data_IF_797699443018
#
_entry.id   IF_797699443018
#
_cell.length_a   1.000
_cell.length_b   1.000
_cell.length_c   1.000
_cell.angle_alpha   90.00
_cell.angle_beta   90.00
_cell.angle_gamma   90.00
#
_symmetry.space_group_name_H-M   'P 1'
#
loop_
_entity.id
_entity.type
_entity.pdbx_description
1 polymer ?
#
# COMPACT_ATOMS: atom_id res chain seq x y z
N UNK A 1 -15.33 -5.71 -9.39
CA UNK A 1 -15.64 -5.34 -10.35
C UNK A 1 -17.34 -5.78 -10.16
N UNK A 2 -17.94 -6.52 -9.10
CA UNK A 2 -19.28 -6.74 -8.18
C UNK A 2 -19.39 -5.53 -7.53
N UNK A 3 -18.41 -5.34 -6.59
CA UNK A 3 -18.86 -3.77 -5.66
C UNK A 3 -19.09 -3.15 -5.95
N UNK A 4 -18.44 -2.40 -7.46
CA UNK A 4 -18.95 -1.50 -8.11
C UNK A 4 -20.73 -1.66 -8.96
N UNK A 5 -21.42 -2.64 -9.36
CA UNK A 5 -22.36 -3.04 -9.53
C UNK A 5 -23.49 -2.06 -8.48
N UNK A 6 -24.38 -1.35 -9.40
CA UNK A 6 -25.40 -0.75 -8.16
C UNK A 6 -26.93 -1.33 -8.45
N UNK A 7 -26.95 -2.46 -9.34
CA UNK A 7 -27.49 -3.70 -9.43
C UNK A 7 -27.30 -4.99 -9.01
N UNK A 8 -28.88 -6.07 -8.69
CA UNK A 8 -28.45 -7.27 -8.61
C UNK A 8 -28.90 -7.69 -10.39
N UNK A 9 -27.72 -7.48 -11.11
CA UNK A 9 -28.65 -8.09 -12.73
C UNK A 9 -27.45 -9.41 -12.46
N UNK A 10 -28.41 -10.24 -13.34
CA UNK A 10 -27.99 -11.83 -13.49
C UNK A 10 -26.93 -12.10 -14.74
N UNK A 11 -25.88 -12.91 -13.74
CA UNK A 11 -25.44 -13.74 -14.83
C UNK A 11 -25.70 -15.37 -14.37
N UNK A 12 -27.12 -16.00 -15.03
CA UNK A 12 -27.52 -17.09 -15.30
C UNK A 12 -26.76 -18.33 -16.25
N UNK A 13 -26.07 -19.27 -15.84
CA UNK A 13 -25.77 -20.25 -17.04
C UNK A 13 -27.05 -20.75 -17.49
N UNK A 14 -26.74 -20.40 -19.30
CA UNK A 14 -27.73 -21.08 -19.77
C UNK A 14 -28.09 -22.73 -19.72
N UNK A 15 -29.67 -22.13 -18.77
CA UNK A 15 -29.94 -24.07 -19.01
C UNK A 15 -30.22 -24.72 -17.98
N UNK A 16 -30.08 -24.29 -16.50
CA UNK A 16 -30.38 -24.72 -15.68
C UNK A 16 -31.24 -23.16 -14.76
N UNK A 17 -32.38 -23.82 -13.90
CA UNK A 17 -33.40 -22.53 -13.88
C UNK A 17 -32.64 -21.48 -13.31
N UNK A 18 -32.53 -20.17 -13.04
CA UNK A 18 -31.66 -19.40 -12.57
C UNK A 18 -31.42 -19.02 -10.83
N UNK A 19 -30.88 -19.59 -10.42
CA UNK A 19 -29.93 -19.76 -9.22
C UNK A 19 -29.32 -17.90 -9.18
N UNK A 20 -29.89 -17.45 -8.54
CA UNK A 20 -29.73 -15.89 -7.94
C UNK A 20 -28.25 -16.10 -7.22
N UNK A 21 -27.46 -15.33 -7.62
CA UNK A 21 -26.40 -15.36 -7.29
C UNK A 21 -25.97 -13.41 -6.88
N UNK A 22 -25.61 -13.37 -5.65
CA UNK A 22 -25.45 -11.67 -5.37
C UNK A 22 -23.80 -11.93 -5.98
N UNK A 23 -22.91 -11.30 -7.00
CA UNK A 23 -21.91 -11.26 -7.46
C UNK A 23 -21.18 -10.15 -6.63
N UNK A 24 -21.92 -8.87 -5.77
CA UNK A 24 -21.22 -7.63 -5.35
C UNK A 24 -20.56 -7.78 -4.57
N UNK A 25 -20.20 -9.25 -4.05
CA UNK A 25 -19.09 -9.20 -3.11
C UNK A 25 -17.48 -9.65 -3.51
N UNK A 26 -17.47 -9.83 -4.83
CA UNK A 26 -16.57 -10.03 -6.15
C UNK A 26 -15.76 -8.68 -6.01
N UNK A 27 -14.54 -8.52 -5.59
CA UNK A 27 -13.94 -7.26 -5.52
C UNK A 27 -12.64 -7.64 -6.75
N UNK A 28 -12.66 -6.51 -7.42
CA UNK A 28 -11.15 -6.60 -8.39
C UNK A 28 -9.56 -5.81 -7.73
N UNK A 29 -8.82 -6.53 -7.85
CA UNK A 29 -7.80 -5.25 -6.89
C UNK A 29 -7.26 -4.78 -7.15
N UNK A 30 -7.51 -4.21 -8.89
CA UNK A 30 -7.12 -3.50 -9.44
C UNK A 30 -8.81 -2.12 -9.60
N UNK A 31 -8.45 -1.02 -10.27
CA UNK A 31 -9.11 -0.17 -10.74
C UNK A 31 -9.84 -1.02 -11.55
N UNK A 32 -11.04 -0.89 -12.11
CA UNK A 32 -11.92 -1.53 -12.78
C UNK A 32 -11.91 -0.63 -14.34
N UNK A 33 -11.95 0.45 -13.99
CA UNK A 33 -11.22 1.05 -15.80
C UNK A 33 -9.87 1.06 -15.98
N UNK A 34 -8.66 0.25 -15.68
CA UNK A 34 -7.86 -0.51 -16.00
C UNK A 34 -8.04 -1.61 -16.97
N UNK A 35 -8.81 -1.17 -18.52
CA UNK A 35 -8.80 -2.03 -19.10
C UNK A 35 -7.58 -3.06 -19.89
N UNK A 36 -6.57 -2.56 -19.58
CA UNK A 36 -5.15 -3.29 -20.00
C UNK A 36 -4.66 -4.55 -19.48
N UNK A 37 -5.27 -4.30 -17.87
CA UNK A 37 -5.00 -5.29 -16.89
C UNK A 37 -5.94 -6.52 -17.39
N UNK A 38 -6.67 -6.67 -18.36
CA UNK A 38 -7.12 -7.71 -18.98
C UNK A 38 -7.38 -7.99 -20.56
N UNK A 39 -7.27 -6.76 -21.34
CA UNK A 39 -7.92 -6.74 -22.75
C UNK A 39 -5.92 -6.49 -23.12
N UNK A 40 -6.06 -7.63 -24.13
CA UNK A 40 -4.82 -7.67 -24.81
C UNK A 40 -4.63 -7.23 -26.05
N UNK A 41 -5.93 -6.36 -26.69
CA UNK A 41 -6.07 -5.31 -27.65
C UNK A 41 -6.92 -4.49 -27.57
N UNK A 42 -6.69 -3.66 -28.39
CA UNK A 42 -7.82 -2.48 -28.36
C UNK A 42 -9.65 -2.60 -28.72
N UNK A 43 -10.12 -3.93 -28.70
CA UNK A 43 -11.69 -4.12 -29.04
C UNK A 43 -12.53 -3.32 -27.84
N UNK A 44 -11.95 -3.41 -26.44
CA UNK A 44 -12.45 -2.16 -25.46
C UNK A 44 -12.36 -0.68 -25.18
N UNK A 45 -11.83 -0.14 -26.29
CA UNK A 45 -12.48 1.06 -27.25
C UNK A 45 -12.58 1.43 -28.22
N UNK A 46 -12.65 0.00 -28.89
CA UNK A 46 -12.93 -0.13 -30.78
C UNK A 46 -14.04 -0.36 -31.12
N UNK A 47 -14.71 -1.47 -30.09
CA UNK A 47 -16.04 -1.68 -30.32
C UNK A 47 -16.22 -1.84 -29.11
N UNK A 48 -17.59 -0.30 -28.71
CA UNK A 48 -18.61 -0.59 -27.84
C UNK A 48 -19.89 -0.88 -27.88
N UNK A 49 -20.41 -1.36 -26.89
CA UNK A 49 -21.51 -2.78 -27.02
C UNK A 49 -22.88 -1.68 -26.29
N UNK A 50 -24.18 -2.48 -26.00
CA UNK A 50 -24.67 -2.36 -24.82
C UNK A 50 -24.32 -3.84 -23.89
N UNK A 51 -23.90 -4.59 -24.39
CA UNK A 51 -24.01 -5.91 -23.60
C UNK A 51 -22.46 -5.08 -22.97
N UNK A 52 -21.43 -5.06 -23.55
CA UNK A 52 -20.17 -4.91 -22.78
C UNK A 52 -20.58 -3.72 -21.74
N UNK A 53 -20.74 -2.41 -22.15
CA UNK A 53 -20.40 -1.49 -21.53
C UNK A 53 -21.68 -1.59 -20.35
N UNK A 54 -22.95 -2.43 -20.42
CA UNK A 54 -24.50 -2.32 -19.91
C UNK A 54 -23.65 -2.99 -18.34
N UNK A 55 -22.34 -3.97 -18.32
CA UNK A 55 -21.91 -4.80 -17.68
C UNK A 55 -21.54 -4.06 -16.33
N UNK A 56 -20.35 -3.10 -16.73
CA UNK A 56 -20.67 -2.28 -16.05
C UNK A 56 -20.97 -1.10 -15.33
N UNK A 57 -21.52 -0.50 -16.35
CA UNK A 57 -22.65 0.42 -16.46
C UNK A 57 -23.83 -0.02 -16.19
N UNK A 58 -23.99 -0.69 -15.33
CA UNK A 58 -25.11 -1.34 -15.10
C UNK A 58 -27.00 -0.57 -14.74
N UNK A 59 -26.57 0.27 -14.38
CA UNK A 59 -27.77 1.43 -13.80
C UNK A 59 -27.82 2.21 -15.29
N UNK A 60 -27.68 1.66 -16.59
CA UNK A 60 -27.79 2.32 -17.74
C UNK A 60 -28.49 1.93 -18.96
N UNK A 61 -29.82 2.75 -19.03
CA UNK A 61 -30.55 1.90 -19.54
C UNK A 61 -30.40 2.50 -21.09
N UNK A 62 -30.58 1.23 -22.12
CA UNK A 62 -29.96 1.72 -23.55
C UNK A 62 -31.79 1.76 -24.47
N UNK A 63 -32.65 1.11 -23.83
CA UNK A 63 -33.79 1.49 -24.49
C UNK A 63 -35.04 2.19 -23.97
N UNK A 64 -36.57 2.16 -24.62
CA UNK A 64 -37.56 3.27 -24.40
C UNK A 64 -37.43 3.33 -22.83
N UNK A 65 -37.32 4.70 -22.71
CA UNK A 65 -37.69 4.76 -21.08
C UNK A 65 -38.69 4.86 -20.57
N UNK A 66 -40.01 4.33 -21.34
CA UNK A 66 -41.56 3.95 -21.19
C UNK A 66 -40.98 2.90 -20.03
N UNK A 67 -39.94 1.45 -20.96
CA UNK A 67 -39.96 0.68 -20.41
C UNK A 67 -38.97 0.68 -19.14
N UNK A 68 -38.12 1.59 -19.16
CA UNK A 68 -36.98 1.59 -18.15
C UNK A 68 -37.38 0.78 -16.56
N UNK A 69 -36.26 0.05 -16.55
CA UNK A 69 -36.51 -0.51 -14.67
C UNK A 69 -36.41 0.74 -13.89
N UNK A 70 -37.31 0.80 -12.94
CA UNK A 70 -37.48 1.39 -11.74
C UNK A 70 -35.99 1.60 -11.32
N UNK A 71 -35.06 2.47 -10.87
CA UNK A 71 -34.00 2.91 -10.39
C UNK A 71 -32.09 3.27 -11.46
N UNK A 72 -33.25 2.89 -12.55
CA UNK A 72 -32.01 3.31 -14.10
C UNK A 72 -32.33 4.60 -14.35
N UNK A 73 -31.16 4.77 -14.86
CA UNK A 73 -30.73 6.10 -15.75
C UNK A 73 -30.86 5.91 -17.13
N UNK A 74 -31.49 6.51 -18.00
CA UNK A 74 -32.32 6.64 -19.62
C UNK A 74 -30.17 7.02 -19.71
N UNK A 75 -30.10 6.61 -21.50
CA UNK A 75 -28.46 6.90 -21.36
C UNK A 75 -28.62 7.79 -22.26
N UNK A 76 -27.95 8.75 -22.01
CA UNK A 76 -28.07 10.47 -22.71
C UNK A 76 -28.16 10.74 -24.21
N UNK A 77 -27.83 9.79 -24.93
CA UNK A 77 -28.04 9.38 -26.36
C UNK A 77 -29.02 8.76 -26.67
N UNK A 78 -30.43 8.82 -26.06
CA UNK A 78 -31.59 8.32 -25.88
C UNK A 78 -31.47 6.50 -26.33
N UNK A 79 -32.26 6.13 -26.34
CA UNK A 79 -32.46 4.90 -26.88
C UNK A 79 -31.72 4.29 -27.94
N UNK A 80 -31.03 3.23 -28.12
CA UNK A 80 -29.99 2.96 -28.83
C UNK A 80 -30.98 1.52 -29.59
N UNK A 81 -30.89 1.11 -30.86
CA UNK A 81 -31.88 0.01 -31.27
C UNK A 81 -30.68 -1.31 -31.51
N UNK A 82 -29.46 -0.86 -31.44
CA UNK A 82 -28.27 -1.78 -32.26
C UNK A 82 -26.98 -1.15 -31.25
N UNK A 83 -25.44 -1.56 -31.49
CA UNK A 83 -24.82 -1.08 -31.10
C UNK A 83 -23.79 -0.46 -32.40
N UNK A 84 -24.49 -0.54 -33.57
CA UNK A 84 -23.65 0.08 -34.74
C UNK A 84 -23.40 1.60 -34.44
N UNK A 85 -24.12 2.93 -33.90
CA UNK A 85 -24.35 3.99 -33.52
C UNK A 85 -23.29 4.07 -32.38
N UNK A 86 -22.59 3.31 -31.74
CA UNK A 86 -21.90 3.35 -30.55
C UNK A 86 -20.91 4.28 -30.81
N UNK A 87 -20.00 3.66 -31.52
CA UNK A 87 -18.29 4.66 -31.69
C UNK A 87 -18.52 5.80 -32.44
N UNK A 88 -19.96 6.28 -33.02
CA UNK A 88 -19.86 7.75 -33.32
C UNK A 88 -20.13 8.85 -32.31
N UNK A 89 -20.52 8.58 -30.96
CA UNK A 89 -20.38 9.19 -29.84
C UNK A 89 -19.08 8.82 -28.91
N UNK A 90 -19.07 7.49 -28.94
CA UNK A 90 -18.11 6.73 -27.54
C UNK A 90 -16.84 6.63 -28.84
N UNK A 91 -16.04 7.85 -28.87
CA UNK A 91 -14.59 7.25 -30.19
C UNK A 91 -13.65 6.70 -28.71
N UNK A 92 -12.53 5.82 -29.35
CA UNK A 92 -11.37 5.51 -28.65
C UNK A 92 -10.53 6.26 -28.02
N UNK A 93 -9.73 7.24 -28.32
CA UNK A 93 -8.93 8.00 -28.02
C UNK A 93 -9.39 9.61 -27.86
N UNK A 94 -10.48 10.28 -28.86
CA UNK A 94 -10.57 11.76 -29.61
C UNK A 94 -11.63 11.65 -28.67
N UNK A 95 -11.73 13.12 -27.92
CA UNK A 95 -13.17 13.35 -27.68
C UNK A 95 -14.30 13.65 -28.94
N UNK A 96 -15.59 12.97 -28.60
CA UNK A 96 -16.78 13.91 -30.00
C UNK A 96 -17.71 14.68 -29.07
N UNK A 97 -18.63 13.95 -29.04
CA UNK A 97 -20.13 14.47 -28.23
C UNK A 97 -19.63 13.72 -26.35
N UNK A 98 -19.40 12.63 -26.07
CA UNK A 98 -18.59 12.02 -24.92
C UNK A 98 -17.33 12.46 -24.87
N UNK A 99 -16.77 12.43 -23.40
CA UNK A 99 -15.34 11.53 -23.79
C UNK A 99 -14.97 10.67 -24.11
N UNK A 100 -13.32 10.23 -24.65
CA UNK A 100 -13.13 9.04 -25.37
C UNK A 100 -13.25 8.38 -24.14
N UNK A 101 -13.36 7.15 -24.62
CA UNK A 101 -13.35 5.73 -23.79
C UNK A 101 -11.94 5.67 -23.45
N UNK A 102 -10.77 5.58 -23.78
CA UNK A 102 -9.19 6.67 -23.00
C UNK A 102 -9.77 7.04 -22.23
N UNK A 103 -10.17 8.12 -22.34
CA UNK A 103 -10.25 9.14 -21.18
C UNK A 103 -10.73 9.21 -20.22
N UNK A 104 -12.36 8.68 -20.60
CA UNK A 104 -13.07 7.96 -19.23
C UNK A 104 -12.46 6.99 -18.54
N UNK A 105 -11.98 6.30 -19.10
CA UNK A 105 -11.39 5.17 -17.91
C UNK A 105 -9.80 5.13 -17.53
N UNK A 106 -9.58 6.39 -17.88
CA UNK A 106 -8.46 6.54 -17.17
C UNK A 106 -7.88 6.43 -15.95
N UNK A 107 -7.25 5.84 -15.43
CA UNK A 107 -6.72 5.79 -14.03
C UNK A 107 -5.47 6.75 -13.54
N UNK A 108 -5.72 7.75 -12.83
CA UNK A 108 -4.78 8.68 -12.65
C UNK A 108 -4.94 9.33 -11.27
N UNK A 109 -4.05 9.19 -9.98
CA UNK A 109 -3.91 10.11 -9.07
C UNK A 109 -3.45 11.19 -8.94
N UNK A 110 -4.69 12.20 -8.93
CA UNK A 110 -4.65 13.56 -9.11
C UNK A 110 -4.09 14.15 -7.71
N UNK A 111 -2.90 13.93 -8.03
CA UNK A 111 -1.75 14.76 -7.03
C UNK A 111 -1.74 16.18 -7.66
N UNK A 112 -1.53 17.14 -6.50
CA UNK A 112 -1.52 18.90 -6.77
C UNK A 112 -0.20 18.66 -6.63
N UNK A 113 0.53 18.26 -6.32
CA UNK A 113 2.18 18.51 -5.96
C UNK A 113 2.96 17.27 -6.09
N UNK A 114 4.38 17.36 -7.02
CA UNK A 114 5.64 16.71 -7.62
C UNK A 114 6.30 17.09 -5.92
N UNK A 115 7.03 16.05 -5.89
CA UNK A 115 8.01 16.14 -4.69
C UNK A 115 9.24 15.28 -5.67
N UNK A 116 10.49 16.18 -5.42
CA UNK A 116 11.78 15.84 -5.98
C UNK A 116 12.74 15.69 -4.32
N UNK A 117 13.35 14.54 -4.38
CA UNK A 117 14.58 14.17 -3.65
C UNK A 117 15.45 14.06 -3.91
N UNK A 118 16.76 15.03 -3.03
CA UNK A 118 17.79 14.68 -3.74
C UNK A 118 18.94 14.08 -2.26
N UNK A 119 20.00 13.76 -2.25
CA UNK A 119 20.75 13.20 -1.27
C UNK A 119 22.17 13.57 -1.43
N UNK A 120 23.17 14.39 -0.87
CA UNK A 120 23.96 14.18 -0.82
C UNK A 120 25.15 13.07 -1.40
N UNK A 121 26.10 13.45 -2.12
CA UNK A 121 27.02 12.22 -2.34
C UNK A 121 27.87 11.66 -1.00
N UNK A 122 28.02 10.23 -0.68
CA UNK A 122 29.40 9.75 0.23
C UNK A 122 30.38 10.84 -0.27
N UNK A 123 31.69 10.84 0.82
CA UNK A 123 32.96 11.11 0.03
C UNK A 123 33.73 10.02 -0.78
N UNK A 124 33.44 8.74 -0.64
CA UNK A 124 34.15 8.21 -1.61
C UNK A 124 33.17 7.31 -2.78
N UNK A 125 31.80 8.44 -3.12
CA UNK A 125 30.80 8.55 -4.41
C UNK A 125 30.65 7.33 -4.39
N UNK A 126 29.96 6.04 -3.38
CA UNK A 126 29.55 4.81 -3.91
C UNK A 126 28.40 4.64 -1.86
N UNK A 127 28.98 4.66 -1.38
CA UNK A 127 28.05 4.20 0.02
C UNK A 127 28.77 5.55 1.28
N UNK A 128 27.99 5.49 2.24
CA UNK A 128 28.09 6.44 3.63
C UNK A 128 29.07 5.40 4.22
N UNK A 129 29.64 5.95 5.10
CA UNK A 129 30.52 5.73 5.97
C UNK A 129 30.40 6.10 8.01
N UNK A 130 30.67 5.33 8.38
CA UNK A 130 30.55 6.03 9.99
C UNK A 130 31.18 7.69 9.70
N UNK A 131 31.02 8.42 10.63
CA UNK A 131 31.47 10.11 10.61
C UNK A 131 30.65 10.90 9.41
N UNK A 132 30.07 10.27 8.65
CA UNK A 132 29.33 11.10 7.00
C UNK A 132 27.93 11.62 7.84
N UNK A 133 27.30 12.47 7.87
CA UNK A 133 26.36 12.95 8.04
C UNK A 133 24.97 13.59 6.68
N UNK A 134 24.47 12.28 5.65
CA UNK A 134 23.92 12.54 4.44
C UNK A 134 22.95 14.11 4.66
N UNK A 135 23.34 15.01 3.89
CA UNK A 135 21.71 16.27 3.46
C UNK A 135 20.93 16.05 2.78
N UNK A 136 20.06 16.14 2.91
CA UNK A 136 18.13 16.03 1.95
C UNK A 136 18.19 17.01 1.67
N UNK A 137 17.87 17.61 0.27
CA UNK A 137 17.29 18.56 -0.15
C UNK A 137 15.74 18.18 -0.98
N UNK A 138 14.91 18.59 -0.36
CA UNK A 138 13.45 18.32 -1.22
C UNK A 138 12.68 19.70 -1.81
N UNK A 139 12.46 19.37 -2.76
CA UNK A 139 11.75 20.14 -3.55
C UNK A 139 10.19 19.72 -3.92
N UNK A 140 9.47 20.56 -3.52
CA UNK A 140 8.05 20.84 -4.39
C UNK A 140 7.59 21.38 -5.14
N UNK A 141 6.75 20.88 -6.07
CA UNK A 141 6.37 21.52 -7.06
C UNK A 141 4.42 21.40 -7.31
N UNK A 142 3.96 22.55 -7.71
CA UNK A 142 2.77 22.77 -8.16
C UNK A 142 2.69 21.50 -9.39
N UNK A 143 1.98 20.40 -9.79
CA UNK A 143 1.86 20.02 -10.77
C UNK A 143 0.85 20.60 -12.35
N UNK A 144 0.08 21.76 -12.01
CA UNK A 144 -0.72 22.07 -12.84
C UNK A 144 0.35 23.12 -13.51
N UNK A 145 1.24 24.04 -12.57
CA UNK A 145 2.10 24.75 -12.99
C UNK A 145 3.53 24.55 -13.40
N UNK A 146 3.80 23.23 -12.94
CA UNK A 146 5.48 23.07 -12.54
C UNK A 146 6.20 24.00 -11.42
N UNK A 147 5.65 25.15 -10.80
CA UNK A 147 6.12 25.92 -10.22
C UNK A 147 6.28 25.59 -8.60
N UNK A 148 7.63 26.12 -8.61
CA UNK A 148 8.31 25.61 -7.26
C UNK A 148 7.23 26.21 -5.86
N UNK A 149 6.94 25.63 -5.21
CA UNK A 149 6.09 26.02 -3.98
C UNK A 149 6.82 26.30 -2.92
N UNK A 150 7.21 27.53 -2.57
CA UNK A 150 7.89 28.02 -1.61
C UNK A 150 7.77 27.36 -0.26
N UNK A 151 8.83 26.53 0.30
CA UNK A 151 8.58 25.81 1.68
C UNK A 151 8.49 26.76 3.11
N UNK A 152 9.13 27.80 2.94
CA UNK A 152 9.34 28.66 4.17
C UNK A 152 7.81 29.46 4.71
N UNK A 153 7.03 29.12 3.50
CA UNK A 153 5.76 30.08 3.67
C UNK A 153 4.61 28.71 4.65
N UNK A 154 5.25 27.83 4.44
CA UNK A 154 4.17 26.46 4.77
C UNK A 154 3.99 26.02 6.12
N UNK A 155 2.82 26.16 6.50
CA UNK A 155 3.18 26.64 8.47
C UNK A 155 2.27 25.25 8.84
N UNK A 156 2.27 24.79 10.07
CA UNK A 156 1.60 23.80 11.08
C UNK A 156 -0.35 24.69 10.96
N UNK A 157 -0.98 24.47 11.03
CA UNK A 157 -2.44 24.73 11.09
C UNK A 157 -2.17 25.49 12.57
N UNK A 158 -2.80 26.89 12.65
CA UNK A 158 -3.40 26.78 13.72
C UNK A 158 -4.48 26.21 14.88
N UNK A 159 -5.30 26.04 13.92
CA UNK A 159 -6.92 25.03 14.34
C UNK A 159 -6.76 24.31 13.29
N UNK A 160 -6.95 22.89 13.62
CA UNK A 160 -7.24 21.50 12.99
C UNK A 160 -8.61 21.49 11.70
N UNK A 161 -9.33 22.58 12.32
CA UNK A 161 -10.80 22.78 11.45
C UNK A 161 -10.94 23.62 10.56
N UNK A 162 -10.00 24.67 10.27
CA UNK A 162 -9.98 25.80 9.20
C UNK A 162 -8.37 26.14 8.93
N UNK A 163 -8.22 25.31 7.55
CA UNK A 163 -6.79 25.30 7.30
C UNK A 163 -7.02 26.26 5.79
N UNK A 164 -5.98 27.42 5.87
CA UNK A 164 -5.67 28.41 4.80
C UNK A 164 -4.57 27.50 3.46
N UNK A 165 -4.44 28.19 2.48
CA UNK A 165 -4.10 26.97 1.48
C UNK A 165 -2.69 26.86 1.81
N UNK A 166 -2.01 27.61 2.64
CA UNK A 166 -0.52 27.34 3.12
C UNK A 166 -0.27 26.48 4.60
N UNK A 167 -1.57 26.58 5.48
CA UNK A 167 -1.66 25.58 6.63
C UNK A 167 -1.46 24.39 6.21
N UNK A 168 -0.86 23.56 5.96
CA UNK A 168 -0.45 22.11 5.67
C UNK A 168 -0.93 21.12 6.29
N UNK A 169 -1.73 20.18 6.63
CA UNK A 169 -1.85 18.41 7.43
C UNK A 169 -0.63 18.51 7.88
N UNK A 170 0.43 18.09 6.98
CA UNK A 170 1.68 17.93 7.27
C UNK A 170 2.65 17.70 6.38
N UNK A 171 4.01 18.45 6.56
CA UNK A 171 5.41 17.81 5.59
C UNK A 171 6.00 16.54 6.00
N UNK A 172 6.06 15.93 6.12
CA UNK A 172 6.30 13.92 7.05
C UNK A 172 7.55 13.67 6.34
N UNK A 173 8.40 13.51 7.14
CA UNK A 173 9.90 12.58 7.13
C UNK A 173 9.95 11.94 7.26
N UNK A 174 10.89 10.72 7.08
CA UNK A 174 11.04 8.98 7.34
C UNK A 174 12.29 8.90 6.83
N UNK A 175 13.08 7.92 7.52
CA UNK A 175 14.42 7.53 6.66
C UNK A 175 14.62 6.62 7.85
N UNK A 176 14.18 5.09 7.31
CA UNK A 176 14.32 3.84 7.83
C UNK A 176 15.11 3.29 7.39
N UNK A 177 15.85 1.78 7.65
CA UNK A 177 16.56 0.61 7.37
C UNK A 177 17.62 0.12 8.11
N UNK A 178 18.54 -0.78 7.97
CA UNK A 178 18.64 -1.22 6.57
C UNK A 178 17.30 -2.12 6.52
N UNK A 179 17.04 -2.24 5.14
CA UNK A 179 16.02 -2.98 4.25
C UNK A 179 15.89 -4.32 4.63
N UNK A 180 16.72 -5.13 5.41
CA UNK A 180 16.55 -6.34 6.35
C UNK A 180 16.18 -6.03 7.58
N UNK A 181 16.31 -5.18 7.95
CA UNK A 181 15.70 -5.26 9.88
C UNK A 181 15.20 -3.54 9.54
N UNK A 182 14.30 -3.22 9.06
CA UNK A 182 13.76 -1.78 8.75
C UNK A 182 13.61 -1.39 10.23
N UNK A 183 14.19 0.04 10.61
CA UNK A 183 13.93 0.53 11.61
C UNK A 183 14.13 2.04 11.38
N UNK A 184 13.47 3.45 11.87
CA UNK A 184 13.64 4.16 12.01
C UNK A 184 14.79 4.71 12.56
N UNK A 185 15.53 5.82 11.84
CA UNK A 185 16.95 5.95 11.91
C UNK A 185 17.25 7.77 11.59
N UNK A 186 18.50 8.44 11.69
CA UNK A 186 19.12 9.34 11.08
C UNK A 186 18.19 10.79 11.76
N UNK A 187 16.95 10.49 11.92
CA UNK A 187 16.38 11.59 11.93
C UNK A 187 16.15 11.96 13.52
N UNK A 188 15.58 13.45 13.97
CA UNK A 188 15.74 13.87 15.18
C UNK A 188 14.09 13.11 16.08
N UNK A 189 13.36 12.66 15.35
CA UNK A 189 12.16 11.97 15.69
C UNK A 189 12.60 10.13 15.71
N UNK A 190 13.60 9.73 14.88
CA UNK A 190 14.15 8.35 15.03
C UNK A 190 15.12 8.29 16.33
N UNK A 191 15.45 9.49 17.17
CA UNK A 191 16.32 9.58 18.01
C UNK A 191 15.89 10.00 19.26
N UNK A 192 14.46 10.14 19.37
CA UNK A 192 13.39 10.12 20.41
C UNK A 192 13.18 8.74 21.26
N UNK A 193 13.27 8.53 22.70
CA UNK A 193 13.29 7.89 23.61
C UNK A 193 11.38 7.27 23.34
N UNK A 194 10.59 6.15 23.21
CA UNK A 194 9.13 5.51 22.41
C UNK A 194 8.57 6.04 23.69
N UNK A 195 8.86 6.36 24.66
CA UNK A 195 7.64 7.37 25.59
C UNK A 195 7.96 8.96 25.28
N UNK A 196 8.63 9.51 24.68
CA UNK A 196 8.53 10.61 23.75
C UNK A 196 8.17 10.62 22.44
N UNK A 197 8.04 10.14 21.53
CA UNK A 197 7.38 9.85 20.44
C UNK A 197 6.47 10.32 20.43
N UNK A 198 6.08 11.80 19.79
CA UNK A 198 4.60 12.46 19.60
C UNK A 198 3.53 11.57 18.45
N UNK A 199 4.17 10.66 17.96
CA UNK A 199 3.33 10.47 16.95
C UNK A 199 3.26 8.43 16.56
N UNK A 200 2.57 8.04 15.97
CA UNK A 200 2.46 6.26 16.21
C UNK A 200 3.32 6.38 15.19
N UNK A 201 4.58 6.97 14.55
CA UNK A 201 5.74 6.75 13.38
C UNK A 201 6.61 8.09 14.06
N UNK A 202 7.87 7.76 13.88
CA UNK A 202 8.63 8.42 13.67
C UNK A 202 9.39 9.88 12.92
N UNK A 203 8.00 10.28 12.41
CA UNK A 203 7.96 11.67 11.42
C UNK A 203 8.54 12.82 12.35
N UNK A 204 9.49 13.38 11.08
CA UNK A 204 10.06 14.45 11.32
C UNK A 204 8.98 15.33 10.93
N UNK A 205 8.05 16.24 11.12
CA UNK A 205 7.33 17.53 10.97
C UNK A 205 8.75 18.49 9.89
N UNK A 206 8.35 18.87 8.59
CA UNK A 206 8.80 19.94 8.25
C UNK A 206 8.44 21.24 8.08
N UNK A 207 7.29 21.53 8.23
CA UNK A 207 6.12 22.69 8.32
C UNK A 207 7.09 23.42 9.12
N UNK A 208 6.82 24.62 9.12
CA UNK A 208 7.00 25.88 9.74
C UNK A 208 5.95 25.54 11.12
N UNK A 209 7.13 25.22 12.38
CA UNK A 209 6.31 25.23 13.70
C UNK A 209 5.59 26.44 14.09
N UNK A 210 4.67 26.55 14.65
CA UNK A 210 4.14 28.20 15.58
C UNK A 210 4.84 28.09 16.82
N UNK A 211 5.03 27.08 17.65
CA UNK A 211 5.84 27.11 18.35
C UNK A 211 7.24 26.87 17.90
N UNK A 212 8.51 27.77 18.63
CA UNK A 212 9.60 28.07 18.28
C UNK A 212 10.24 26.61 19.07
N UNK A 213 10.11 26.45 19.86
CA UNK A 213 10.77 25.27 20.63
C UNK A 213 10.54 23.98 20.44
N UNK A 214 9.22 23.90 19.46
CA UNK A 214 8.76 22.37 18.44
C UNK A 214 9.74 22.35 17.20
N UNK A 215 10.20 23.21 16.59
CA UNK A 215 11.34 23.57 15.44
C UNK A 215 12.14 22.79 15.51
N UNK A 216 12.57 21.45 14.67
CA UNK A 216 13.72 20.69 14.77
C UNK A 216 14.72 21.12 13.98
N UNK A 217 15.96 21.24 14.50
CA UNK A 217 17.00 22.18 14.53
C UNK A 217 18.07 21.83 13.14
N UNK A 218 17.70 20.35 12.74
CA UNK A 218 18.27 19.77 11.69
C UNK A 218 17.62 20.26 10.35
N UNK A 219 16.19 21.45 10.75
CA UNK A 219 15.58 21.39 9.15
C UNK A 219 16.16 22.93 9.31
N UNK A 220 16.45 23.15 6.98
CA UNK A 220 16.51 24.71 6.80
C UNK A 220 15.49 24.52 6.00
N UNK A 221 14.41 25.82 5.86
CA UNK A 221 13.76 25.92 4.75
C UNK A 221 14.07 27.32 3.80
N UNK A 222 14.39 27.03 2.55
CA UNK A 222 14.49 28.71 1.50
C UNK A 222 13.15 28.72 0.71
N UNK A 223 13.65 29.49 0.27
CA UNK A 223 12.25 30.01 -1.20
C UNK A 223 11.56 28.62 -1.96
N UNK A 224 12.63 27.94 -2.54
CA UNK A 224 12.85 26.83 -3.39
C UNK A 224 12.82 25.46 -2.44
N UNK A 225 13.47 25.36 -1.47
CA UNK A 225 13.52 23.68 -1.08
C UNK A 225 13.29 23.72 0.45
N UNK A 226 13.09 22.43 0.97
CA UNK A 226 13.63 22.27 2.47
C UNK A 226 14.92 20.85 2.43
N UNK A 227 15.95 21.31 3.33
CA UNK A 227 16.77 20.34 3.75
C UNK A 227 17.04 20.29 4.59
N UNK A 228 17.09 19.05 4.91
CA UNK A 228 17.54 18.10 6.21
C UNK A 228 18.54 17.75 6.49
N UNK A 229 19.30 18.07 7.82
CA UNK A 229 20.26 17.13 7.99
C UNK A 229 20.60 15.85 8.77
N UNK A 230 20.81 15.16 8.24
CA UNK A 230 20.50 13.71 8.53
C UNK A 230 21.62 13.85 10.16
N UNK A 231 21.26 12.28 10.92
CA UNK A 231 22.65 12.25 11.66
C UNK A 231 23.39 11.00 11.02
N UNK A 232 24.55 10.89 11.99
CA UNK A 232 26.03 9.81 11.64
C UNK A 232 24.92 9.13 11.39
N UNK A 233 25.80 8.39 10.31
CA UNK A 233 25.55 6.64 9.75
C UNK A 233 26.08 5.74 10.88
N UNK A 234 27.23 6.55 11.38
CA UNK A 234 28.00 4.94 12.84
C UNK A 234 27.06 4.44 13.22
N UNK A 235 27.44 3.19 13.76
CA UNK A 235 26.46 2.06 14.22
C UNK A 235 25.28 1.44 13.67
N UNK A 236 25.25 2.04 11.91
CA UNK A 236 23.93 1.53 11.28
C UNK A 236 24.31 0.21 10.51
N UNK A 237 24.03 -0.75 10.64
CA UNK A 237 24.20 -1.82 10.28
C UNK A 237 24.44 -1.73 8.48
N UNK A 238 25.37 -2.02 7.57
CA UNK A 238 25.68 -2.29 6.49
C UNK A 238 24.09 -2.77 5.36
N UNK A 239 23.91 -2.27 4.39
CA UNK A 239 22.45 -2.03 3.19
C UNK A 239 21.84 -0.95 3.19
N UNK A 240 20.82 -1.62 2.45
CA UNK A 240 19.85 -0.18 1.81
C UNK A 240 18.98 0.52 3.19
N UNK A 241 19.53 1.73 2.72
CA UNK A 241 18.34 2.34 3.48
C UNK A 241 17.33 3.75 2.77
N UNK A 242 16.13 3.59 3.42
CA UNK A 242 14.80 4.79 2.46
C UNK A 242 14.75 6.21 3.08
N UNK A 243 14.81 6.84 2.29
CA UNK A 243 14.05 8.01 2.67
C UNK A 243 12.83 8.09 2.18
N UNK A 244 11.67 8.60 2.76
CA UNK A 244 10.19 8.82 2.17
C UNK A 244 9.91 10.19 2.78
N UNK A 245 9.54 10.83 2.03
CA UNK A 245 8.51 12.36 2.48
C UNK A 245 7.41 12.22 1.21
N UNK A 246 6.68 12.80 2.24
CA UNK A 246 4.94 13.21 1.72
C UNK A 246 4.93 14.16 2.01
N UNK A 247 4.31 15.25 1.32
CA UNK A 247 3.55 16.57 1.50
C UNK A 247 1.84 16.12 1.84
N UNK A 248 1.35 16.65 2.41
CA UNK A 248 -0.22 16.81 2.98
C UNK A 248 -0.58 18.08 2.95
N UNK A 249 -1.11 18.61 2.25
CA UNK A 249 -1.54 20.24 2.02
C UNK A 249 -3.17 20.09 2.76
N UNK A 250 -3.59 21.26 3.04
CA UNK A 250 -5.02 21.58 3.75
C UNK A 250 -6.16 20.48 3.19
N UNK A 251 -6.33 20.65 1.85
CA UNK A 251 -6.80 20.36 0.71
C UNK A 251 -6.67 19.60 -0.25
N UNK A 252 -7.48 18.38 -0.91
CA UNK A 252 -7.14 17.64 -1.71
C UNK A 252 -5.66 16.22 -1.63
N UNK A 253 -4.86 15.91 -2.87
CA UNK A 253 -3.44 15.05 -2.68
C UNK A 253 -2.47 15.75 -2.60
N UNK A 254 -1.48 15.95 -1.90
CA UNK A 254 -0.43 16.58 -1.94
C UNK A 254 0.61 15.84 -3.17
N UNK A 255 1.35 15.27 -2.40
CA UNK A 255 2.62 14.73 -3.05
C UNK A 255 3.28 13.83 -2.29
N UNK A 256 4.23 12.63 -2.73
CA UNK A 256 5.38 12.33 -2.21
C UNK A 256 6.40 11.22 -2.97
N UNK A 257 7.48 11.10 -2.53
CA UNK A 257 8.46 10.68 -2.92
C UNK A 257 9.63 9.91 -2.16
N UNK A 258 10.42 8.74 -2.34
CA UNK A 258 11.03 8.08 -1.66
C UNK A 258 12.59 8.03 -2.67
N UNK A 259 13.37 7.95 -2.20
CA UNK A 259 15.09 8.13 -2.45
C UNK A 259 15.48 6.61 -1.11
N UNK A 260 16.56 5.67 -1.98
CA UNK A 260 17.06 4.73 -1.65
C UNK A 260 19.09 5.01 -1.39
N UNK A 261 19.29 4.92 -0.45
CA UNK A 261 20.49 5.56 -0.11
C UNK A 261 20.94 4.13 0.23
N UNK A 262 22.60 3.47 0.12
CA UNK A 262 23.80 2.83 0.85
C UNK A 262 24.75 3.55 1.91
N UNK A 263 25.00 2.39 3.11
CA UNK A 263 25.40 2.75 4.11
C UNK A 263 26.44 1.53 3.98
N UNK A 264 27.92 1.34 4.04
CA UNK A 264 28.70 0.48 4.29
C UNK A 264 28.81 -1.01 3.36
N UNK A 265 28.06 -0.84 2.34
CA UNK A 265 27.88 -1.48 1.01
C UNK A 265 27.49 -0.64 -0.35
N UNK A 266 28.06 -1.24 -1.14
CA UNK A 266 27.66 -0.44 -2.81
C UNK A 266 26.53 -1.66 -2.91
N UNK A 267 26.49 -2.50 -2.16
CA UNK A 267 25.20 -3.75 -2.25
C UNK A 267 23.84 -3.46 -2.43
N UNK A 268 22.91 -3.31 -2.78
CA UNK A 268 21.30 -2.67 -2.30
C UNK A 268 21.26 -4.32 -2.05
N UNK A 269 20.70 -4.21 -0.56
CA UNK A 269 19.77 -5.31 -0.58
C UNK A 269 18.66 -5.33 -0.94
N UNK A 270 18.44 -6.76 -1.37
CA UNK A 270 16.78 -7.17 -2.34
C UNK A 270 15.68 -6.97 -1.42
N UNK A 271 14.77 -6.61 -2.00
CA UNK A 271 13.65 -6.80 -1.35
C UNK A 271 12.60 -8.07 -1.31
N UNK A 272 12.25 -8.01 -0.23
CA UNK A 272 11.74 -10.04 0.16
C UNK A 272 10.19 -10.01 -1.08
N UNK A 273 9.58 -9.02 -1.18
CA UNK A 273 8.63 -8.88 -2.39
C UNK A 273 8.78 -8.09 -3.14
N UNK A 274 8.33 -8.44 -4.72
CA UNK A 274 7.96 -7.14 -5.84
C UNK A 274 6.96 -7.00 -6.59
N UNK A 275 6.08 -8.12 -6.71
CA UNK A 275 5.46 -8.83 -7.52
C UNK A 275 4.02 -7.91 -7.26
N UNK A 276 3.69 -7.33 -6.35
CA UNK A 276 1.89 -6.33 -6.14
C UNK A 276 1.46 -6.02 -7.21
N UNK A 277 2.22 -5.40 -8.26
CA UNK A 277 1.54 -4.77 -8.95
C UNK A 277 1.04 -5.69 -10.20
N UNK A 278 1.62 -7.42 -10.00
CA UNK A 278 0.55 -7.75 -10.99
C UNK A 278 -0.68 -7.97 -10.99
N UNK A 279 -1.43 -8.12 -9.56
CA UNK A 279 -2.56 -7.90 -9.42
C UNK A 279 -3.57 -6.47 -8.90
N UNK A 280 -2.11 -5.83 -8.48
CA UNK A 280 -2.68 -4.45 -7.72
C UNK A 280 -2.51 -3.53 -8.49
N UNK A 281 -1.80 -3.35 -9.70
CA UNK A 281 -1.33 -2.50 -10.88
C UNK A 281 -1.23 -1.27 -10.24
N UNK A 282 -1.88 -0.04 -10.72
CA UNK A 282 -2.11 1.23 -10.26
C UNK A 282 -2.55 1.75 -8.54
N UNK A 283 -3.48 0.57 -8.01
CA UNK A 283 -3.61 0.64 -7.18
C UNK A 283 -3.15 1.62 -5.71
N UNK A 284 -3.54 1.95 -4.61
CA UNK A 284 -2.95 2.68 -3.79
C UNK A 284 -3.22 2.62 -2.59
N UNK A 285 -2.62 2.45 -1.29
CA UNK A 285 -2.81 2.49 -0.15
C UNK A 285 -3.39 3.53 0.44
N UNK A 286 -4.22 3.96 1.49
CA UNK A 286 -4.46 5.36 2.30
C UNK A 286 -4.93 6.39 1.18
N UNK A 287 -5.88 5.79 -0.37
CA UNK A 287 -6.19 6.92 -1.30
C UNK A 287 -7.28 7.56 -0.98
N UNK A 288 -8.59 7.33 0.42
CA UNK A 288 -9.63 8.07 0.73
C UNK A 288 -8.82 9.13 2.24
N UNK A 289 -7.60 8.52 2.34
CA UNK A 289 -6.92 9.26 3.56
C UNK A 289 -6.21 10.49 3.14
N UNK A 290 -6.28 11.62 4.38
CA UNK A 290 -5.37 12.90 3.33
C UNK A 290 -4.04 13.03 3.47
N UNK A 291 -3.86 11.49 4.32
CA UNK A 291 -1.96 11.09 4.72
C UNK A 291 -1.51 10.98 2.82
N UNK A 292 -2.58 10.81 2.20
CA UNK A 292 -1.93 10.49 0.90
C UNK A 292 -2.25 9.11 0.22
N UNK A 293 -2.95 8.85 -1.33
CA UNK A 293 -2.51 7.36 -1.82
C UNK A 293 -0.97 8.01 -1.78
N UNK A 294 -0.26 6.01 -1.75
CA UNK A 294 1.04 5.45 -1.65
C UNK A 294 0.81 4.16 -2.32
N UNK A 295 1.81 4.12 -3.67
CA UNK A 295 2.04 3.23 -4.64
C UNK A 295 2.24 2.23 -3.82
N UNK A 296 1.83 0.88 -4.16
CA UNK A 296 2.18 -0.65 -3.65
C UNK A 296 3.86 -0.52 -3.41
N UNK A 297 4.39 -0.02 -3.18
CA UNK A 297 5.95 -0.16 -3.48
C UNK A 297 6.36 -0.66 -1.67
N UNK A 298 7.31 -2.00 -1.68
CA UNK A 298 7.33 -2.17 -0.72
C UNK A 298 8.01 -1.15 0.48
N UNK A 299 9.52 -0.54 -0.02
CA UNK A 299 9.72 0.62 0.87
C UNK A 299 8.99 1.67 1.19
N UNK A 300 7.67 2.15 1.17
CA UNK A 300 6.94 3.14 1.19
C UNK A 300 6.27 2.22 2.45
N UNK A 301 5.70 1.03 1.95
CA UNK A 301 5.21 0.66 3.43
C UNK A 301 5.88 0.40 4.64
N UNK A 302 6.89 0.11 4.27
CA UNK A 302 7.92 -0.10 5.45
C UNK A 302 8.60 1.26 6.18
N UNK A 303 8.00 2.04 5.38
CA UNK A 303 8.49 3.24 6.35
C UNK A 303 7.44 3.65 7.22
N UNK A 304 6.20 3.05 7.48
CA UNK A 304 5.86 3.36 8.12
C UNK A 304 4.77 2.11 9.17
N UNK A 305 5.13 0.66 8.43
CA UNK A 305 4.39 -0.30 9.01
C UNK A 305 5.40 -1.71 8.83
N UNK A 306 6.34 -1.10 9.85
CA UNK A 306 7.40 -2.30 10.16
C UNK A 306 8.12 -2.83 12.18
N UNK A 307 8.11 -3.13 12.30
CA UNK A 307 9.41 -3.81 13.34
C UNK A 307 8.81 -2.75 14.81
N UNK A 308 9.97 -1.82 14.41
CA UNK A 308 9.59 -0.48 15.58
C UNK A 308 8.36 -0.04 16.09
N UNK A 309 7.33 -0.22 16.62
CA UNK A 309 6.26 0.18 17.53
C UNK A 309 7.09 1.95 18.09
N UNK A 310 6.36 2.70 17.73
CA UNK A 310 6.89 4.53 18.43
C UNK A 310 5.77 5.00 19.62
N UNK A 311 4.81 4.27 19.67
CA UNK A 311 3.80 4.68 21.09
C UNK A 311 3.68 3.61 21.61
N UNK A 312 3.55 3.63 23.37
CA UNK A 312 3.38 2.76 23.79
C UNK A 312 1.69 2.45 24.43
N UNK A 313 1.54 1.33 24.69
CA UNK A 313 0.00 0.78 24.85
C UNK A 313 -0.17 -0.75 23.79
N UNK A 314 -1.41 -1.82 24.72
CA UNK A 314 -1.40 -3.04 24.66
C UNK A 314 -0.96 -3.63 23.60
N UNK A 315 0.04 -4.31 24.46
CA UNK A 315 0.82 -5.48 23.42
C UNK A 315 0.51 -6.72 23.20
N UNK A 316 -0.73 -7.22 23.37
CA UNK A 316 -1.00 -8.49 23.29
C UNK A 316 -1.37 -9.14 22.05
N UNK A 317 -0.73 -10.09 21.26
CA UNK A 317 -0.88 -10.71 20.33
C UNK A 317 -2.32 -11.28 19.95
N UNK A 318 -3.26 -10.96 20.79
CA UNK A 318 -4.74 -11.28 21.53
C UNK A 318 -5.22 -9.97 21.83
N UNK A 319 -4.64 -8.91 21.65
CA UNK A 319 -5.39 -7.38 22.26
C UNK A 319 -5.79 -6.73 20.94
N UNK A 320 -7.16 -6.47 20.52
CA UNK A 320 -8.07 -5.85 19.38
C UNK A 320 -7.94 -4.82 19.27
N UNK A 321 -6.64 -3.74 20.10
CA UNK A 321 -7.73 -2.73 20.90
C UNK A 321 -6.38 -1.50 20.21
N UNK A 322 -5.86 -1.51 19.40
CA UNK A 322 -5.13 0.39 19.02
C UNK A 322 -4.26 -0.09 17.36
N UNK A 323 -5.39 0.19 16.97
CA UNK A 323 -5.31 -0.15 15.36
C UNK A 323 -4.08 1.75 15.20
N UNK A 324 -2.96 1.23 13.90
CA UNK A 324 -2.16 2.18 13.66
C UNK A 324 -1.03 1.88 14.59
N UNK A 325 0.06 1.21 13.97
CA UNK A 325 1.79 1.73 14.65
C UNK A 325 2.64 0.46 14.67
N UNK A 326 2.55 -0.56 14.72
CA UNK A 326 3.22 -1.97 15.07
C UNK A 326 2.88 -3.40 14.70
N UNK A 327 2.21 -3.37 13.10
CA UNK A 327 1.79 -4.78 12.75
C UNK A 327 3.21 -4.68 12.01
N UNK A 328 4.12 -5.03 11.79
CA UNK A 328 5.20 -5.20 10.73
C UNK A 328 4.13 -5.44 9.21
N UNK A 329 4.86 -4.92 8.27
CA UNK A 329 4.15 -5.24 6.34
C UNK A 329 3.55 -6.73 6.46
N UNK A 330 4.71 -7.46 6.83
CA UNK A 330 4.55 -8.82 6.74
C UNK A 330 3.33 -9.68 6.85
N UNK A 331 3.01 -8.97 8.34
CA UNK A 331 1.95 -9.22 8.95
C UNK A 331 0.61 -9.00 8.66
N UNK A 332 0.59 -8.12 7.89
CA UNK A 332 -0.67 -7.30 7.53
C UNK A 332 -0.91 -8.12 5.93
N UNK A 333 0.10 -7.78 5.22
CA UNK A 333 0.01 -8.47 3.80
C UNK A 333 -0.51 -9.88 3.62
N UNK A 334 0.18 -10.79 5.06
CA UNK A 334 -0.27 -11.84 4.73
C UNK A 334 -1.71 -12.38 5.16
N UNK A 335 -1.96 -11.40 6.57
CA UNK A 335 -2.66 -12.15 7.00
C UNK A 335 -4.87 -11.36 6.36
N UNK A 336 -4.12 -10.03 5.52
CA UNK A 336 -5.44 -9.88 4.26
C UNK A 336 -5.40 -10.36 3.22
N UNK A 337 -4.37 -11.49 2.96
CA UNK A 337 -4.52 -12.02 1.61
C UNK A 337 -5.03 -13.07 2.06
N UNK A 338 -4.80 -14.28 3.22
CA UNK A 338 -5.39 -15.49 3.89
C UNK A 338 -6.86 -15.27 3.82
N UNK A 339 -6.90 -13.98 4.66
CA UNK A 339 -8.11 -13.27 4.77
C UNK A 339 -9.37 -14.16 5.26
N UNK A 340 -10.40 -14.76 4.01
CA UNK A 340 -11.08 -16.20 4.55
C UNK A 340 -10.78 -16.98 5.12
N UNK A 341 -9.34 -17.59 5.39
CA UNK A 341 -9.06 -18.76 5.65
C UNK A 341 -8.41 -18.50 7.06
N UNK A 342 -8.56 -17.23 7.91
CA UNK A 342 -7.94 -17.44 9.14
C UNK A 342 -8.45 -17.74 9.70
N UNK A 343 -8.57 -17.91 11.41
CA UNK A 343 -9.30 -18.36 12.51
C UNK A 343 -9.78 -16.88 12.90
N UNK A 344 -9.14 -16.08 12.91
CA UNK A 344 -9.12 -14.90 13.45
C UNK A 344 -9.08 -13.58 12.49
N UNK A 345 -9.79 -13.39 11.20
CA UNK A 345 -9.98 -12.51 10.43
C UNK A 345 -9.64 -11.12 10.92
N UNK A 346 -10.90 -10.86 12.21
CA UNK A 346 -10.97 -9.69 12.79
C UNK A 346 -9.22 -9.16 13.59
N UNK A 347 -8.33 -9.75 13.51
CA UNK A 347 -7.17 -9.26 14.20
C UNK A 347 -6.12 -9.38 13.46
N UNK A 348 -6.39 -9.31 12.18
CA UNK A 348 -5.77 -9.05 11.05
C UNK A 348 -5.53 -7.10 11.13
N UNK A 349 -6.88 -6.50 11.07
CA UNK A 349 -6.36 -5.16 11.21
C UNK A 349 -7.65 -4.81 12.43
N UNK A 350 -7.38 -4.02 13.44
CA UNK A 350 -7.77 -3.29 14.61
C UNK A 350 -9.14 -2.65 13.85
N UNK A 351 -9.78 -2.34 13.15
CA UNK A 351 -10.79 -1.43 12.57
C UNK A 351 -11.77 -2.38 11.03
N UNK A 352 -11.18 -3.22 10.73
CA UNK A 352 -11.52 -4.21 9.63
C UNK A 352 -11.62 -5.40 9.40
N UNK A 353 -13.06 -5.96 9.34
CA UNK A 353 -13.26 -7.92 8.99
C UNK A 353 -12.54 -7.89 7.59
N UNK A 354 -11.70 -8.67 7.31
CA UNK A 354 -11.09 -9.17 6.17
C UNK A 354 -11.50 -10.55 6.10
N UNK A 355 -12.73 -11.20 6.45
CA UNK A 355 -13.07 -12.62 6.51
C UNK A 355 -13.98 -12.44 5.02
N UNK A 356 -14.35 -11.62 4.02
CA UNK A 356 -14.74 -11.91 2.83
C UNK A 356 -13.69 -11.49 1.83
N UNK A 357 -12.29 -11.86 2.06
CA UNK A 357 -11.19 -11.43 1.18
C UNK A 357 -10.85 -12.81 0.91
N UNK A 358 -10.93 -13.11 -0.36
CA UNK A 358 -10.51 -14.46 -1.03
C UNK A 358 -9.12 -14.60 -1.92
N UNK A 359 -8.70 -15.21 -1.96
CA UNK A 359 -7.23 -14.91 -2.76
C UNK A 359 -7.34 -15.54 -4.24
N UNK A 360 -7.12 -14.63 -5.43
CA UNK A 360 -7.74 -15.21 -6.72
C UNK A 360 -6.48 -16.38 -7.03
N UNK A 361 -5.52 -16.66 -6.09
CA UNK A 361 -4.64 -18.10 -6.47
C UNK A 361 -4.91 -19.12 -5.19
N UNK A 362 -4.04 -19.87 -5.11
CA UNK A 362 -3.79 -20.77 -3.88
C UNK A 362 -2.45 -19.88 -3.38
N UNK A 363 -2.87 -19.35 -1.86
CA UNK A 363 -1.84 -18.78 -1.32
C UNK A 363 -0.28 -19.15 -0.85
N UNK A 364 -0.67 -20.62 -0.94
CA UNK A 364 0.51 -21.32 -1.28
C UNK A 364 1.76 -20.91 -2.05
N UNK A 365 1.41 -20.30 -2.88
CA UNK A 365 1.66 -19.80 -4.32
C UNK A 365 2.66 -18.68 -3.62
N UNK A 366 3.58 -19.01 -2.84
CA UNK A 366 4.49 -18.04 -2.44
C UNK A 366 5.03 -16.82 -3.27
N UNK A 367 5.84 -17.85 -4.73
CA UNK A 367 6.46 -17.08 -5.67
C UNK A 367 5.76 -15.84 -6.21
N UNK A 368 4.45 -15.97 -6.42
CA UNK A 368 3.68 -15.26 -6.89
C UNK A 368 3.99 -13.64 -6.22
N UNK A 369 4.00 -13.42 -4.74
CA UNK A 369 4.52 -12.13 -4.32
C UNK A 369 6.63 -12.28 -4.16
N UNK A 370 6.82 -13.18 -3.66
CA UNK A 370 8.60 -13.84 -3.17
C UNK A 370 9.08 -14.14 -4.90
N UNK A 371 9.40 -13.64 -5.66
CA UNK A 371 9.40 -14.18 -6.76
C UNK A 371 11.51 -13.60 -6.94
N UNK A 372 11.95 -14.43 -8.36
CA UNK A 372 13.59 -14.48 -8.27
C UNK A 372 14.21 -12.98 -8.28
N UNK A 373 13.12 -11.67 -8.37
CA UNK A 373 14.19 -10.37 -8.46
C UNK A 373 14.28 -9.92 -6.94
N UNK A 374 13.10 -10.84 -6.10
CA UNK A 374 13.48 -10.55 -4.57
C UNK A 374 14.81 -11.57 -3.61
N UNK A 375 14.16 -11.38 -2.37
CA UNK A 375 15.52 -12.23 -1.60
C UNK A 375 14.82 -13.26 -1.20
N UNK A 376 15.50 -14.58 -0.78
CA UNK A 376 14.71 -15.52 -0.54
C UNK A 376 14.67 -15.63 0.86
N UNK A 377 14.49 -14.74 2.00
CA UNK A 377 14.90 -14.19 3.11
C UNK A 377 12.90 -15.46 3.48
N UNK A 378 11.66 -15.09 2.86
CA UNK A 378 10.34 -15.95 3.11
C UNK A 378 11.07 -17.45 3.47
N UNK A 379 11.80 -17.96 3.09
CA UNK A 379 12.53 -19.59 2.86
C UNK A 379 13.59 -19.67 4.07
N UNK A 380 14.45 -18.63 3.71
CA UNK A 380 15.68 -19.09 4.66
C UNK A 380 15.46 -18.35 6.05
N UNK A 381 14.55 -17.14 6.55
CA UNK A 381 14.43 -16.64 7.56
C UNK A 381 12.85 -16.89 8.47
N UNK A 382 12.47 -17.80 8.55
CA UNK A 382 11.17 -17.61 9.30
C UNK A 382 10.69 -17.23 10.53
N UNK A 383 9.95 -16.44 10.50
CA UNK A 383 9.77 -15.37 11.80
C UNK A 383 7.88 -16.18 12.24
N UNK A 384 8.02 -15.97 13.46
CA UNK A 384 6.41 -15.89 13.90
C UNK A 384 5.57 -14.73 13.33
N UNK A 385 6.27 -13.56 12.95
CA UNK A 385 5.80 -12.12 12.67
C UNK A 385 4.63 -12.51 11.09
N UNK A 386 5.66 -13.42 9.78
CA UNK A 386 5.08 -13.83 9.06
C UNK A 386 4.24 -14.96 8.77
N UNK A 387 4.85 -15.96 9.77
CA UNK A 387 4.05 -17.69 9.87
C UNK A 387 2.64 -17.27 10.82
N UNK A 388 2.50 -16.50 11.80
CA UNK A 388 1.28 -16.83 12.34
C UNK A 388 0.39 -15.55 11.97
N UNK A 389 0.44 -15.04 10.87
CA UNK A 389 -0.51 -14.05 9.51
C UNK A 389 -1.47 -15.07 8.93
N UNK A 390 -0.92 -16.11 8.93
CA UNK A 390 -1.68 -17.21 7.84
C UNK A 390 -2.13 -18.11 9.19
N UNK A 391 -1.30 -19.06 9.93
CA UNK A 391 -1.18 -19.86 11.32
C UNK A 391 -1.85 -19.23 12.73
N UNK A 392 -2.76 -18.31 12.68
CA UNK A 392 -3.62 -18.07 13.59
C UNK A 392 -4.11 -18.68 14.94
N UNK A 393 -4.19 -20.04 14.19
CA UNK A 393 -4.97 -20.69 15.63
C UNK A 393 -4.43 -20.68 16.75
N UNK A 394 -4.82 -21.01 17.88
CA UNK A 394 -4.68 -20.65 19.46
C UNK A 394 -3.11 -21.96 19.25
N UNK A 395 -3.18 -23.18 18.98
CA UNK A 395 -2.26 -24.04 19.18
C UNK A 395 -0.60 -23.42 17.86
N UNK A 396 -0.86 -23.37 17.04
CA UNK A 396 0.03 -22.23 16.44
C UNK A 396 0.87 -21.40 16.61
N UNK A 397 0.02 -20.25 17.21
CA UNK A 397 0.30 -19.12 17.99
C UNK A 397 1.17 -19.89 19.29
N UNK A 398 0.34 -20.61 20.16
CA UNK A 398 0.92 -20.99 21.48
C UNK A 398 2.88 -21.72 21.05
N UNK A 399 2.67 -22.18 19.79
CA UNK A 399 3.91 -22.70 19.28
C UNK A 399 4.94 -21.82 18.90
N UNK A 400 4.56 -20.86 17.81
CA UNK A 400 5.16 -19.63 17.79
C UNK A 400 5.95 -18.95 18.67
N UNK A 401 5.16 -18.48 19.48
CA UNK A 401 5.40 -17.64 20.77
C UNK A 401 6.98 -18.74 21.92
N UNK A 402 6.32 -20.05 21.89
CA UNK A 402 7.28 -21.03 22.26
C UNK A 402 8.92 -21.06 21.67
N UNK A 403 8.74 -20.88 20.60
CA UNK A 403 9.92 -20.73 19.47
C UNK A 403 10.53 -18.98 18.99
N UNK A 404 10.02 -18.24 19.97
CA UNK A 404 10.49 -16.94 20.23
C UNK A 404 11.10 -16.61 21.54
N UNK A 405 12.25 -16.43 21.68
CA UNK A 405 12.73 -15.30 22.94
C UNK A 405 13.06 -13.79 22.66
N UNK A 406 11.78 -12.99 23.23
CA UNK A 406 11.32 -12.03 23.25
C UNK A 406 12.47 -11.44 24.50
N UNK A 407 13.35 -10.12 23.81
CA UNK A 407 14.40 -9.30 24.90
C UNK A 407 13.54 -8.51 25.58
N UNK A 408 12.66 -8.02 24.85
CA UNK A 408 11.62 -6.93 25.27
C UNK A 408 10.33 -7.22 25.19
N UNK A 409 10.03 -7.88 26.07
CA UNK A 409 8.19 -8.23 26.22
C UNK A 409 7.35 -7.41 26.20
N UNK A 410 7.85 -6.22 26.64
CA UNK A 410 6.58 -4.70 26.93
C UNK A 410 6.59 -4.33 25.61
N UNK A 411 7.55 -4.75 24.69
CA UNK A 411 7.37 -4.35 23.00
C UNK A 411 7.77 -5.65 22.12
N UNK A 412 6.47 -6.23 21.85
CA UNK A 412 6.64 -7.86 21.37
C UNK A 412 6.67 -7.55 19.80
N UNK A 413 7.13 -6.48 19.37
CA UNK A 413 7.04 -6.16 17.83
C UNK A 413 8.60 -5.34 17.68
N UNK A 414 9.62 -5.04 18.73
CA UNK A 414 10.65 -4.40 18.96
C UNK A 414 11.38 -4.47 17.54
N UNK A 415 11.24 -5.61 17.16
CA UNK A 415 12.65 -6.87 15.73
C UNK A 415 13.67 -6.78 16.84
N UNK A 416 13.93 -7.03 17.94
CA UNK A 416 14.88 -7.26 18.73
C UNK A 416 14.80 -8.85 18.80
N UNK A 417 13.67 -9.54 18.46
CA UNK A 417 13.26 -11.10 19.40
C UNK A 417 14.42 -12.27 18.45
N UNK A 418 14.24 -12.99 19.42
CA UNK A 418 15.22 -14.09 18.49
C UNK A 418 14.35 -14.68 18.54
N UNK A 419 14.43 -15.54 16.62
CA UNK A 419 13.56 -16.54 16.41
C UNK A 419 14.35 -17.86 16.17
N UNK A 420 13.75 -19.03 16.85
CA UNK A 420 14.28 -20.59 17.16
C UNK A 420 13.46 -21.52 15.75
N UNK A 421 12.89 -20.86 15.08
CA UNK A 421 11.90 -21.15 13.89
C UNK A 421 13.27 -22.00 12.84
N UNK A 422 14.07 -21.02 12.59
CA UNK A 422 15.39 -21.39 11.18
C UNK A 422 15.51 -23.30 11.61
N UNK A 423 15.74 -23.41 13.21
CA UNK A 423 16.22 -25.10 13.32
C UNK A 423 15.32 -25.78 12.68
N UNK A 424 13.76 -25.89 12.41
CA UNK A 424 13.16 -26.84 12.27
C UNK A 424 12.47 -26.39 10.83
N UNK A 425 12.39 -24.82 10.55
CA UNK A 425 11.49 -24.22 9.38
C UNK A 425 12.60 -23.38 8.72
N UNK A 426 14.19 -23.69 8.49
CA UNK A 426 15.25 -23.32 8.01
C UNK A 426 15.24 -24.02 6.49
N UNK A 427 16.00 -23.28 5.68
CA UNK A 427 16.32 -23.85 4.29
C UNK A 427 17.00 -24.98 4.73
N UNK A 428 16.42 -26.40 3.23
CA UNK A 428 16.54 -27.61 3.38
C UNK A 428 16.13 -28.12 4.83
N UNK A 429 15.73 -28.04 5.71
CA UNK A 429 14.88 -29.10 6.58
C UNK A 429 13.61 -29.46 6.28
N UNK A 430 13.11 -30.42 6.93
CA UNK A 430 12.26 -30.84 6.26
C UNK A 430 11.03 -30.11 6.16
N UNK A 431 10.86 -29.40 7.01
CA UNK A 431 9.45 -27.96 7.43
C UNK A 431 9.56 -27.23 7.05
N UNK A 432 10.59 -27.24 6.00
CA UNK A 432 10.90 -25.91 4.88
C UNK A 432 9.52 -24.87 4.32
N UNK A 433 9.95 -23.81 4.59
CA UNK A 433 8.72 -23.03 3.90
C UNK A 433 8.10 -23.28 2.62
N UNK A 434 9.53 -23.59 1.65
CA UNK A 434 9.60 -23.74 0.21
C UNK A 434 9.24 -25.54 -0.12
N UNK A 435 8.97 -26.07 0.71
CA UNK A 435 9.08 -27.93 1.11
C UNK A 435 7.18 -27.86 1.08
N UNK A 436 6.74 -27.26 2.18
CA UNK A 436 5.63 -27.31 2.81
C UNK A 436 4.68 -26.61 2.06
N UNK A 437 4.59 -25.41 1.22
CA UNK A 437 4.34 -24.88 0.72
C UNK A 437 4.08 -25.12 -1.05
N UNK A 438 4.82 -25.81 -1.39
CA UNK A 438 5.03 -26.29 -2.50
C UNK A 438 3.70 -26.55 -3.08
N UNK A 439 3.76 -26.17 -4.71
CA UNK A 439 2.59 -26.51 -5.31
C UNK A 439 2.95 -26.77 -6.53
N UNK A 440 2.38 -27.86 -7.10
CA UNK A 440 2.71 -28.58 -8.89
C UNK A 440 1.22 -28.80 -9.52
N UNK A 441 1.41 -28.03 -10.48
CA UNK A 441 -0.25 -28.88 -11.36
C UNK A 441 0.04 -29.38 -11.77
N UNK A 442 -0.96 -30.54 -12.03
CA UNK A 442 -2.77 -30.10 -11.70
C UNK A 442 -2.66 -30.06 -9.65
N UNK A 443 -3.05 -28.84 -8.80
CA UNK A 443 -3.35 -29.02 -7.98
C UNK A 443 -4.45 -28.09 -7.19
N UNK A 444 -5.63 -28.75 -6.21
CA UNK A 444 -6.44 -28.50 -5.59
C UNK A 444 -6.04 -27.77 -4.46
N UNK A 445 -6.21 -26.79 -3.75
CA UNK A 445 -6.23 -26.19 -2.54
C UNK A 445 -6.64 -26.85 -1.53
N UNK A 446 -6.02 -27.10 -0.40
CA UNK A 446 -6.44 -28.30 0.52
C UNK A 446 -7.41 -27.23 1.75
N UNK A 447 -8.05 -26.15 1.22
CA UNK A 447 -9.05 -25.15 1.72
C UNK A 447 -10.60 -24.76 0.58
N UNK A 448 -11.35 -24.79 1.31
CA UNK A 448 -12.51 -24.87 0.16
C UNK A 448 -12.09 -23.47 -0.14
N UNK A 449 -12.92 -23.10 -1.43
CA UNK A 449 -12.49 -21.45 -2.45
C UNK A 449 -14.02 -20.96 -2.80
N UNK A 450 -14.96 -21.41 -2.10
CA UNK A 450 -16.48 -21.31 -2.18
C UNK A 450 -16.37 -19.73 -1.08
N UNK A 451 -17.29 -18.61 -1.81
CA UNK A 451 -17.59 -17.51 -0.06
C UNK A 451 -18.85 -18.62 0.58
N UNK A 452 -18.66 -18.04 1.87
CA UNK A 452 -19.33 -18.86 2.87
C UNK A 452 -20.60 -18.13 2.18
N UNK A 453 -22.02 -18.97 1.75
CA UNK A 453 -22.85 -18.62 1.93
C UNK A 453 -24.00 -17.88 3.35
#
# INVERSE_FOLDING_TARGET
MGEHLKSIHSVGEEGEGGVFDDYRHVIFPKDVRNCTACHVDDRWKTQPSQLACGTCHDSIWFGDVASMPKGDTAHPGGPQTNDSGCNTCHQPDTKSVAPSITEAHKVEIAYQHKVELAITAPANGKFFVAGEKPKLTITIKDVKTGAAINPSTIVEPKVSTNVSANEWRGARLFVSGPRVQTKPVLTTAAALPADKKTYTYAANDLRVRQVATNEDAAVTRSATAITYQLGDVKDLRAGTYTVFFYAQPATGLGGNALINFQVGTETPDKMVATNCAQCHGDTVMHGTSIAGPFALAPDLCKSCHDYERQLPGNVGWTTRNNGFGAAPIARRVHGVHFGHYTDKPKEIHAREDYSGVIFPQDVRNCTKCHDAAGSNRWKEEPSRVACLACHDKDSAIAHGTLMTQDATPAEPYSGDEIETCRTCHGAGRDFSPDKVHNISNPYKPPYPRSPAE
#
